data_IF_834431691989
#
_entry.id   IF_834431691989
#
_cell.length_a   1.000
_cell.length_b   1.000
_cell.length_c   1.000
_cell.angle_alpha   90.00
_cell.angle_beta   90.00
_cell.angle_gamma   90.00
#
_symmetry.space_group_name_H-M   'P 1'
#
loop_
_entity.id
_entity.type
_entity.pdbx_description
1 polymer ?
#
# COMPACT_ATOMS: atom_id res chain seq x y z
N UNK A 1 5.72 -9.78 7.42
CA UNK A 1 6.21 -10.91 6.29
C UNK A 1 5.13 -11.38 5.47
N UNK A 2 3.92 -11.76 5.89
CA UNK A 2 3.29 -12.10 4.63
C UNK A 2 3.04 -11.57 3.58
N UNK A 3 2.13 -10.16 3.63
CA UNK A 3 2.05 -9.10 2.78
C UNK A 3 2.94 -8.85 1.77
N UNK A 4 4.46 -8.43 2.63
CA UNK A 4 5.31 -8.63 1.77
C UNK A 4 5.80 -9.74 0.61
N UNK A 5 6.14 -10.39 1.24
CA UNK A 5 5.97 -12.04 0.42
C UNK A 5 5.10 -12.06 -0.60
N UNK A 6 3.65 -11.99 -0.18
CA UNK A 6 2.60 -12.12 -1.25
C UNK A 6 2.78 -10.89 -2.47
N UNK A 7 3.46 -9.87 -2.57
CA UNK A 7 3.64 -9.10 -3.07
C UNK A 7 4.62 -9.52 -4.46
N UNK A 8 5.50 -10.65 -4.06
CA UNK A 8 6.50 -11.11 -4.71
C UNK A 8 7.54 -10.09 -5.62
N UNK A 9 7.84 -9.27 -4.96
CA UNK A 9 9.14 -7.92 -5.31
C UNK A 9 9.82 -8.30 -6.03
N UNK A 10 10.72 -7.27 -6.85
CA UNK A 10 11.56 -7.49 -7.92
C UNK A 10 12.49 -6.25 -7.79
N UNK A 11 14.19 -6.60 -7.69
CA UNK A 11 14.78 -5.14 -7.62
C UNK A 11 14.61 -3.91 -8.01
N UNK A 12 13.67 -4.60 -9.47
CA UNK A 12 13.66 -3.28 -10.49
C UNK A 12 11.65 -2.59 -10.19
N UNK A 13 11.29 -3.19 -9.34
CA UNK A 13 9.81 -2.47 -8.91
C UNK A 13 9.65 -1.18 -8.27
N UNK A 14 8.75 -0.94 -8.29
CA UNK A 14 8.16 0.68 -7.69
C UNK A 14 7.24 0.32 -6.99
N UNK A 15 7.43 0.48 -5.63
CA UNK A 15 5.83 0.03 -5.26
C UNK A 15 5.35 1.06 -4.52
N UNK A 16 4.04 1.24 -4.21
CA UNK A 16 3.54 2.09 -3.45
C UNK A 16 2.83 1.73 -2.35
N UNK A 17 3.30 2.21 -1.03
CA UNK A 17 2.32 1.34 0.40
C UNK A 17 1.84 2.80 0.42
N UNK A 18 0.42 2.29 1.23
CA UNK A 18 -0.52 3.25 1.72
C UNK A 18 -0.74 2.61 3.39
N UNK A 19 -0.34 3.88 3.82
CA UNK A 19 -0.04 3.78 5.29
C UNK A 19 1.38 3.49 6.36
N UNK A 20 2.26 4.62 6.06
CA UNK A 20 3.56 4.77 6.52
C UNK A 20 3.52 4.02 7.95
N UNK A 21 3.06 4.79 8.78
CA UNK A 21 3.48 4.83 9.97
C UNK A 21 4.78 5.02 10.72
N UNK A 22 5.33 4.63 11.36
CA UNK A 22 6.44 4.55 11.63
C UNK A 22 7.60 4.28 10.53
N UNK A 23 7.25 4.09 9.39
CA UNK A 23 8.17 3.76 8.18
C UNK A 23 9.00 2.47 8.36
N UNK A 24 8.58 1.39 9.04
CA UNK A 24 9.32 0.26 9.39
C UNK A 24 9.14 -0.50 8.13
N UNK A 25 7.77 -0.78 7.67
CA UNK A 25 7.46 -1.67 6.47
C UNK A 25 8.01 -0.76 5.19
N UNK A 26 8.17 0.27 5.02
CA UNK A 26 8.90 1.09 3.82
C UNK A 26 10.24 1.00 3.66
N UNK A 27 11.01 0.99 4.81
CA UNK A 27 12.51 0.33 5.17
C UNK A 27 12.98 -0.80 4.46
N UNK A 28 11.61 -1.60 4.90
CA UNK A 28 11.74 -3.16 4.57
C UNK A 28 11.66 -3.32 3.23
N UNK A 29 10.67 -2.70 1.71
CA UNK A 29 10.43 -2.25 0.59
C UNK A 29 11.24 -2.12 -0.20
N UNK A 30 12.13 -1.34 0.48
CA UNK A 30 13.32 -0.43 0.34
C UNK A 30 14.54 -1.10 -0.20
N UNK A 31 14.82 -2.23 0.67
CA UNK A 31 16.06 -3.18 0.91
C UNK A 31 15.72 -4.14 -0.57
N UNK A 32 14.33 -4.61 -0.74
CA UNK A 32 14.09 -5.49 -1.83
C UNK A 32 14.22 -4.38 -3.12
N UNK A 33 12.96 -3.41 -3.39
CA UNK A 33 12.73 -2.61 -4.62
C UNK A 33 13.47 -1.75 -5.09
N UNK A 34 13.48 -0.98 -6.21
CA UNK A 34 14.18 -0.12 -6.61
C UNK A 34 13.44 1.57 -5.89
N UNK A 35 12.38 1.68 -6.22
CA UNK A 35 11.48 2.59 -5.76
C UNK A 35 10.51 2.78 -4.59
N UNK A 36 10.26 3.28 -3.54
CA UNK A 36 9.00 3.30 -2.55
C UNK A 36 8.30 4.04 -2.52
N UNK A 37 7.24 4.40 -2.52
CA UNK A 37 6.31 5.62 -2.64
C UNK A 37 5.35 5.43 -1.34
N UNK A 38 5.26 6.01 -0.31
CA UNK A 38 4.60 5.91 0.52
C UNK A 38 3.74 7.14 1.14
N UNK A 39 2.32 6.79 1.64
CA UNK A 39 1.46 7.90 1.57
C UNK A 39 0.98 7.28 3.22
N UNK A 40 0.82 8.82 4.01
CA UNK A 40 0.48 8.32 4.87
C UNK A 40 -0.40 9.89 5.88
N UNK A 41 -1.38 9.22 6.03
CA UNK A 41 -2.60 10.87 6.35
C UNK A 41 -2.23 11.77 7.56
N UNK A 42 -1.57 11.31 8.48
CA UNK A 42 -1.26 12.26 9.94
C UNK A 42 0.07 12.95 9.51
N UNK A 43 0.10 14.08 9.16
CA UNK A 43 0.93 15.03 9.31
C UNK A 43 2.21 14.44 9.95
N UNK A 44 2.28 14.09 11.51
CA UNK A 44 2.90 13.52 12.01
C UNK A 44 3.97 12.78 12.11
N UNK A 45 3.17 11.81 11.62
CA UNK A 45 3.55 10.37 11.15
C UNK A 45 4.73 10.31 9.90
N UNK A 46 4.32 11.34 8.93
CA UNK A 46 4.38 11.35 8.16
C UNK A 46 5.72 11.84 7.88
N UNK A 47 6.32 13.28 8.81
CA UNK A 47 7.32 13.80 9.08
C UNK A 47 8.24 13.33 10.20
N UNK A 48 7.60 12.33 10.25
CA UNK A 48 8.49 11.16 11.32
C UNK A 48 8.91 10.00 10.93
N UNK A 49 8.45 9.67 9.91
CA UNK A 49 8.89 8.42 9.13
C UNK A 49 10.31 9.09 7.90
N UNK A 50 9.98 10.11 7.79
CA UNK A 50 10.67 10.66 6.38
C UNK A 50 12.08 11.15 6.80
N UNK A 51 11.71 11.75 8.46
CA UNK A 51 13.08 11.73 9.04
C UNK A 51 13.93 10.52 9.36
N UNK A 52 13.19 9.48 10.11
CA UNK A 52 14.09 8.14 9.87
C UNK A 52 14.45 7.78 9.00
N UNK A 53 13.52 7.79 8.02
CA UNK A 53 14.58 6.76 6.71
C UNK A 53 15.52 7.40 6.23
N UNK A 54 15.47 8.68 6.27
CA UNK A 54 16.68 9.61 5.83
C UNK A 54 18.00 9.34 6.70
N UNK A 55 17.74 9.40 8.26
CA UNK A 55 18.69 9.18 8.87
C UNK A 55 19.23 7.61 8.65
N UNK A 56 18.55 6.84 8.20
CA UNK A 56 19.16 5.24 8.06
C UNK A 56 19.58 5.49 6.67
N UNK A 57 19.58 6.33 5.94
CA UNK A 57 20.22 6.21 4.33
C UNK A 57 19.50 5.41 3.53
N UNK A 58 18.22 5.58 3.86
CA UNK A 58 17.12 4.86 2.29
C UNK A 58 16.64 5.94 1.87
N UNK A 59 17.63 6.25 0.58
CA UNK A 59 17.23 7.43 -0.44
C UNK A 59 16.62 7.04 -1.05
N UNK A 60 16.03 6.17 -1.36
CA UNK A 60 14.85 5.36 -2.45
C UNK A 60 13.27 5.40 -1.52
N UNK A 61 13.04 6.25 -0.96
CA UNK A 61 11.74 6.22 -0.28
C UNK A 61 11.04 7.55 0.11
N UNK A 62 9.85 7.75 -0.33
CA UNK A 62 9.57 8.65 -0.95
C UNK A 62 8.28 8.80 -0.22
N UNK A 63 8.20 10.20 0.99
CA UNK A 63 7.49 9.59 2.01
C UNK A 63 6.47 11.38 1.91
N UNK A 64 4.92 10.68 1.69
CA UNK A 64 4.07 11.28 1.04
C UNK A 64 2.61 11.72 2.03
N UNK A 65 2.47 12.82 2.13
CA UNK A 65 1.23 13.45 3.07
C UNK A 65 -0.15 13.19 2.07
N UNK A 66 -1.30 12.44 2.44
CA UNK A 66 -2.02 12.26 1.77
C UNK A 66 -3.00 11.29 1.89
N UNK A 67 -4.21 11.55 1.64
CA UNK A 67 -5.16 10.25 1.17
C UNK A 67 -5.09 8.84 0.44
N UNK A 68 -4.15 8.29 1.24
CA UNK A 68 -3.69 6.63 0.69
C UNK A 68 -4.96 6.02 -0.33
N UNK A 69 -6.05 6.12 -0.16
CA UNK A 69 -7.72 5.41 -0.67
C UNK A 69 -7.08 6.07 -2.30
N UNK A 70 -6.57 7.10 -2.25
CA UNK A 70 -6.40 8.43 -3.89
C UNK A 70 -5.14 7.56 -4.45
N UNK A 71 -4.14 6.89 -3.66
CA UNK A 71 -2.60 6.26 -4.15
C UNK A 71 -2.09 7.80 -4.29
N UNK A 72 -1.02 7.49 -5.11
CA UNK A 72 -0.31 8.95 -5.45
C UNK A 72 0.30 8.58 -7.29
N UNK A 73 -0.57 9.23 -7.98
CA UNK A 73 -0.99 9.46 -9.42
C UNK A 73 0.34 9.90 -9.91
N UNK A 74 1.28 10.84 -9.36
CA UNK A 74 2.42 11.29 -10.15
C UNK A 74 3.35 10.28 -10.08
N UNK A 75 3.88 9.58 -9.55
CA UNK A 75 5.00 8.37 -9.66
C UNK A 75 3.97 6.77 -10.45
N UNK A 76 2.91 6.87 -10.55
CA UNK A 76 2.48 6.15 -11.34
C UNK A 76 2.76 5.45 -12.46
N UNK A 77 2.34 4.39 -13.34
CA UNK A 77 1.97 3.35 -12.27
C UNK A 77 2.89 2.08 -11.45
N UNK A 78 2.74 1.32 -11.02
CA UNK A 78 3.13 0.75 -9.59
C UNK A 78 3.30 -0.48 -9.96
N UNK A 79 4.04 -1.64 -10.15
CA UNK A 79 4.49 -2.95 -10.43
C UNK A 79 3.62 -3.64 -8.72
N UNK A 80 3.96 -2.72 -7.67
CA UNK A 80 3.39 -3.42 -6.40
C UNK A 80 2.67 -2.50 -5.80
N UNK A 81 1.98 -2.72 -4.67
CA UNK A 81 0.99 -1.72 -4.05
C UNK A 81 0.37 -2.95 -3.01
N UNK A 82 0.74 -2.32 -1.72
CA UNK A 82 0.46 -2.68 -0.59
C UNK A 82 -0.09 -1.52 1.06
N UNK A 83 -1.15 -2.28 1.18
CA UNK A 83 -2.21 -1.05 1.87
C UNK A 83 -1.68 -1.74 3.38
N UNK A 84 -1.52 -0.83 4.25
CA UNK A 84 -1.45 -1.69 5.76
C UNK A 84 -2.42 -1.07 6.56
N UNK A 85 -4.27 -1.25 5.76
CA UNK A 85 -5.38 -1.01 6.68
C UNK A 85 -6.22 -1.76 5.56
N UNK A 86 -7.41 -2.09 6.63
CA UNK A 86 -8.70 -2.51 6.07
C UNK A 86 -9.89 -1.98 5.47
N UNK A 87 -9.84 -2.07 4.01
CA UNK A 87 -11.13 -1.03 3.21
C UNK A 87 -12.24 -1.99 3.08
N UNK A 88 -13.41 -1.33 3.15
CA UNK A 88 -14.64 -2.21 2.29
C UNK A 88 -14.44 -2.94 1.01
N UNK A 89 -13.40 -2.48 0.16
CA UNK A 89 -13.24 -3.52 -0.81
C UNK A 89 -11.85 -2.35 -1.89
N UNK A 90 -11.24 -2.95 -2.16
CA UNK A 90 -10.05 -2.34 -3.62
C UNK A 90 -10.38 -1.39 -3.73
N UNK A 91 -9.49 -0.13 -3.28
CA UNK A 91 -10.33 0.97 -3.68
C UNK A 91 -9.69 1.21 -5.29
N UNK A 92 -10.62 1.96 -5.78
CA UNK A 92 -10.39 1.88 -7.75
C UNK A 92 -9.57 2.73 -8.20
N UNK A 93 -9.15 3.90 -7.31
CA UNK A 93 -7.50 4.71 -8.08
C UNK A 93 -6.28 3.86 -7.70
N UNK A 94 -6.00 3.04 -6.95
CA UNK A 94 -4.93 1.96 -6.63
C UNK A 94 -5.18 0.87 -7.82
N UNK A 95 -6.59 0.20 -8.40
CA UNK A 95 -6.58 -0.58 -8.96
C UNK A 95 -5.94 0.03 -10.74
N UNK A 96 -6.35 1.03 -10.62
CA UNK A 96 -6.20 2.29 -11.93
C UNK A 96 -4.48 2.15 -12.10
N UNK A 97 -3.85 2.62 -10.58
CA UNK A 97 -2.72 2.84 -10.99
C UNK A 97 -1.40 1.82 -10.65
N UNK A 98 -1.95 0.69 -10.81
CA UNK A 98 -1.05 -0.90 -10.38
C UNK A 98 -0.90 -1.13 -12.22
N UNK A 99 0.24 -1.44 -12.55
CA UNK A 99 0.76 -2.04 -13.68
C UNK A 99 0.15 -3.08 -14.49
N UNK A 100 -0.04 -3.27 -15.42
CA UNK A 100 -0.20 -4.75 -16.25
C UNK A 100 0.52 -5.59 -15.39
N UNK A 101 0.62 -7.03 -15.04
CA UNK A 101 1.50 -7.97 -14.19
C UNK A 101 1.59 -7.31 -12.96
N UNK A 102 1.30 -6.26 -12.56
CA UNK A 102 1.59 -5.86 -10.57
C UNK A 102 0.80 -6.46 -9.99
N UNK A 103 0.99 -6.40 -8.60
CA UNK A 103 0.23 -7.25 -7.58
C UNK A 103 -0.50 -6.29 -6.54
N UNK A 104 -1.27 -6.02 -5.97
CA UNK A 104 -1.99 -4.96 -5.35
C UNK A 104 -2.29 -6.25 -3.75
N UNK A 105 -1.68 -5.75 -2.55
CA UNK A 105 -2.17 -6.70 -1.71
C UNK A 105 -2.80 -5.46 -0.30
N UNK A 106 -3.63 -5.81 -0.12
CA UNK A 106 -4.43 -5.86 1.39
C UNK A 106 -5.81 -6.13 1.89
N UNK A 107 -6.04 -5.91 3.39
CA UNK A 107 -6.66 -6.57 3.84
C UNK A 107 -8.74 -5.80 3.57
N UNK A 108 -9.08 -6.98 3.09
CA UNK A 108 -10.96 -6.40 2.65
C UNK A 108 -11.77 -7.00 3.62
N UNK A 109 -12.86 -6.33 4.08
CA UNK A 109 -13.87 -6.35 5.10
C UNK A 109 -14.48 -5.71 6.12
N UNK A 110 -15.07 -5.98 6.96
CA UNK A 110 -15.79 -5.00 7.41
C UNK A 110 -14.55 -4.98 8.80
N UNK A 111 -14.71 -3.31 9.04
CA UNK A 111 -13.94 -2.29 10.26
C UNK A 111 -13.81 -3.17 11.57
N UNK A 112 -15.01 -3.96 12.17
CA UNK A 112 -15.76 -4.39 13.09
C UNK A 112 -15.02 -5.57 13.29
N UNK A 113 -14.65 -6.94 12.47
CA UNK A 113 -14.70 -7.93 12.06
C UNK A 113 -13.16 -8.72 11.85
N UNK A 114 -13.02 -9.66 11.68
CA UNK A 114 -11.75 -10.20 10.96
C UNK A 114 -12.15 -10.05 9.21
N UNK A 115 -11.03 -9.00 9.04
CA UNK A 115 -10.82 -9.38 7.57
C UNK A 115 -10.04 -10.17 6.92
N UNK A 116 -10.21 -10.49 5.09
CA UNK A 116 -9.90 -11.33 4.42
C UNK A 116 -8.25 -10.53 3.60
N UNK A 117 -7.22 -11.08 4.27
CA UNK A 117 -5.91 -10.95 3.14
C UNK A 117 -5.83 -10.99 1.58
N UNK A 118 -6.52 -10.17 0.77
CA UNK A 118 -6.01 -10.63 -0.48
C UNK A 118 -4.95 -10.00 -1.46
N UNK A 119 -4.90 -10.55 -2.49
CA UNK A 119 -4.06 -10.49 -3.33
C UNK A 119 -4.12 -10.56 -4.82
N UNK A 120 -4.63 -8.72 -5.44
CA UNK A 120 -5.10 -8.82 -6.77
C UNK A 120 -4.08 -8.69 -7.57
N UNK A 121 -4.18 -9.22 -9.17
CA UNK A 121 -3.17 -9.06 -10.09
C UNK A 121 -4.02 -8.70 -11.28
N UNK A 122 -3.23 -7.65 -11.59
CA UNK A 122 -4.11 -7.13 -13.44
C UNK A 122 -3.47 -7.66 -13.97
N UNK A 123 -3.82 -8.45 -15.41
CA UNK A 123 -3.90 -8.89 -16.32
C UNK A 123 -3.85 -8.26 -17.09
N UNK A 124 -3.27 -8.73 -18.25
CA UNK A 124 -2.85 -8.01 -19.82
C UNK A 124 -4.34 -7.37 -20.47
N UNK A 125 -5.61 -8.22 -20.42
CA UNK A 125 -6.70 -7.26 -20.61
C UNK A 125 -7.39 -6.27 -19.89
N UNK A 126 -6.69 -6.07 -18.77
CA UNK A 126 -7.29 -5.43 -17.52
C UNK A 126 -8.09 -5.89 -16.36
N UNK A 127 -8.68 -7.00 -16.47
CA UNK A 127 -8.95 -7.68 -15.88
C UNK A 127 -8.20 -8.21 -14.66
N UNK A 128 -8.76 -8.14 -12.74
CA UNK A 128 -8.26 -8.09 -12.21
C UNK A 128 -8.73 -9.33 -11.21
N UNK A 129 -7.25 -10.52 -11.39
CA UNK A 129 -7.81 -11.80 -10.69
C UNK A 129 -7.55 -11.38 -9.15
N UNK A 130 -8.34 -11.79 -7.99
CA UNK A 130 -8.34 -11.84 -6.53
C UNK A 130 -8.00 -13.15 -6.12
N UNK A 131 -7.31 -13.14 -5.30
CA UNK A 131 -6.86 -14.79 -4.47
C UNK A 131 -6.81 -14.01 -2.93
N UNK A 132 -7.10 -15.08 -1.97
CA UNK A 132 -7.74 -14.84 -0.54
C UNK A 132 -6.69 -15.58 -0.18
N UNK A 133 -5.73 -14.91 0.78
CA UNK A 133 -4.38 -15.61 1.00
C UNK A 133 -4.74 -16.25 2.76
N UNK A 134 -5.35 -15.31 3.53
CA UNK A 134 -5.47 -15.09 5.28
C UNK A 134 -6.30 -14.77 6.02
N UNK A 135 -6.66 -14.62 6.93
CA UNK A 135 -7.78 -14.11 7.89
C UNK A 135 -7.06 -12.81 8.78
N UNK A 136 -6.81 -11.44 8.55
CA UNK A 136 -6.09 -11.10 9.15
C UNK A 136 -7.45 -9.90 10.38
N UNK A 137 -6.43 -9.25 10.52
CA UNK A 137 -7.07 -7.84 11.68
C UNK A 137 -5.94 -6.38 11.09
N UNK A 138 -6.68 -5.25 10.61
CA UNK A 138 -5.71 -4.26 10.42
C UNK A 138 -6.63 -3.04 11.00
N UNK A 139 -5.92 -2.15 11.47
CA UNK A 139 -6.70 -0.89 11.43
C UNK A 139 -7.60 -0.57 10.00
N UNK A 140 -8.47 0.31 10.44
CA UNK A 140 -9.83 0.67 9.35
C UNK A 140 -8.46 1.44 7.40
N UNK A 141 -9.18 1.64 7.17
CA UNK A 141 -8.44 2.39 5.98
C UNK A 141 -9.72 3.35 5.40
N UNK A 142 -9.39 4.98 6.04
CA UNK A 142 -9.85 5.62 5.81
C UNK A 142 -9.28 6.59 4.62
N UNK A 143 -10.52 7.04 4.12
CA UNK A 143 -10.54 7.96 2.77
C UNK A 143 -11.79 7.96 1.77
N UNK A 144 -11.46 9.06 1.03
CA UNK A 144 -12.93 9.14 0.09
C UNK A 144 -13.21 7.43 -0.66
N UNK A 145 -12.13 6.48 -1.00
CA UNK A 145 -12.33 5.37 -1.68
C UNK A 145 -12.32 4.18 -0.54
N UNK A 146 -12.29 4.26 0.65
CA UNK A 146 -12.54 3.74 2.02
C UNK A 146 -13.05 3.91 2.90
N UNK A 147 -13.18 4.02 4.11
CA UNK A 147 -14.01 3.76 5.62
C UNK A 147 -14.24 5.56 5.85
N UNK A 148 -15.55 6.01 6.00
CA UNK A 148 -15.48 7.30 6.45
C UNK A 148 -14.71 7.49 7.60
N UNK A 149 -14.85 9.07 7.78
CA UNK A 149 -13.95 8.92 9.37
C UNK A 149 -14.87 9.04 10.31
N UNK A 150 -15.19 8.86 11.50
CA UNK A 150 -15.92 8.56 12.31
C UNK A 150 -15.71 9.59 12.67
N UNK A 151 -16.05 11.17 12.50
CA UNK A 151 -15.74 12.44 13.99
C UNK A 151 -16.14 12.54 15.40
#
# INVERSE_FOLDING_TARGET
ALMTEALQLKPTDRVLEVGTGSGYAAAILAEIADEVVTVERFQSLADSAQTRLHKLGYNNVNVIRGDGTQGWLREAPYDAIIVAAGGPELPQPLVDQLKIGGRLVMPVGDQREMQILIRATKHADGEIKQEKLACVRFVPLVGLSGWKDEV
#
